data_IF_281270115101
#
_entry.id   IF_281270115101
#
_cell.length_a   1.000
_cell.length_b   1.000
_cell.length_c   1.000
_cell.angle_alpha   90.00
_cell.angle_beta   90.00
_cell.angle_gamma   90.00
#
_symmetry.space_group_name_H-M   'P 1'
#
loop_
_entity.id
_entity.type
_entity.pdbx_description
1 polymer ?
#
# COMPACT_ATOMS: atom_id res chain seq x y z
N UNK A 1 -34.12 -26.58 8.93
CA UNK A 1 -33.40 -25.80 9.12
C UNK A 1 -31.74 -25.08 8.44
N UNK A 2 -31.64 -24.76 7.22
CA UNK A 2 -30.58 -24.23 6.14
C UNK A 2 -30.47 -23.20 6.22
N UNK A 3 -28.92 -22.82 6.99
CA UNK A 3 -28.77 -21.48 7.58
C UNK A 3 -27.68 -21.01 6.05
N UNK A 4 -28.35 -20.01 5.19
CA UNK A 4 -27.14 -19.65 3.85
C UNK A 4 -25.59 -19.50 4.46
N UNK A 5 -24.81 -19.39 3.98
CA UNK A 5 -23.49 -18.48 3.85
C UNK A 5 -23.44 -17.79 3.38
N UNK A 6 -23.23 -16.40 3.35
CA UNK A 6 -22.57 -15.19 2.65
C UNK A 6 -21.82 -15.74 1.53
N UNK A 7 -21.89 -16.09 0.27
CA UNK A 7 -21.33 -16.10 -0.97
C UNK A 7 -19.95 -14.65 -0.58
N UNK A 8 -18.93 -15.63 -0.22
CA UNK A 8 -17.83 -14.16 0.14
C UNK A 8 -17.57 -13.20 -1.55
N UNK A 9 -18.02 -12.37 -1.98
CA UNK A 9 -17.57 -11.78 -3.10
C UNK A 9 -16.17 -11.42 -3.03
N UNK A 10 -15.40 -12.69 -4.13
CA UNK A 10 -14.12 -12.00 -4.00
C UNK A 10 -14.73 -10.75 -5.10
N UNK A 11 -13.59 -10.09 -4.56
CA UNK A 11 -12.84 -8.37 -4.87
C UNK A 11 -12.15 -8.64 -6.45
N UNK A 12 -12.60 -9.13 -7.24
CA UNK A 12 -11.61 -8.81 -8.50
C UNK A 12 -11.39 -7.50 -8.51
N UNK A 13 -9.99 -7.57 -8.45
CA UNK A 13 -9.26 -6.20 -8.39
C UNK A 13 -8.88 -6.33 -10.36
N UNK A 14 -9.75 -5.32 -10.50
CA UNK A 14 -9.23 -5.24 -12.42
C UNK A 14 -7.86 -4.69 -12.07
N UNK A 15 -6.76 -5.35 -12.81
CA UNK A 15 -5.78 -4.64 -13.13
C UNK A 15 -6.01 -4.29 -14.30
N UNK A 16 -6.51 -2.49 -14.26
CA UNK A 16 -6.15 -1.88 -15.07
C UNK A 16 -4.78 -1.13 -15.36
N UNK A 17 -4.32 -1.29 -16.17
CA UNK A 17 -3.29 -0.62 -16.70
C UNK A 17 -3.84 1.03 -16.37
N UNK A 18 -2.73 1.54 -15.31
CA UNK A 18 -2.88 2.92 -14.68
C UNK A 18 -2.53 3.82 -16.00
N UNK A 19 -3.44 4.74 -16.34
CA UNK A 19 -3.31 6.10 -17.34
C UNK A 19 -2.11 6.96 -16.45
N UNK A 20 -1.84 7.57 -17.66
CA UNK A 20 -0.70 8.54 -17.48
C UNK A 20 -1.90 9.48 -16.00
N UNK A 21 -1.82 10.36 -14.74
CA UNK A 21 -2.42 11.47 -14.31
C UNK A 21 -3.89 10.72 -13.81
N UNK A 22 -3.85 8.93 -13.26
CA UNK A 22 -4.56 8.22 -12.33
C UNK A 22 -3.86 8.12 -11.47
N UNK A 23 -4.88 8.23 -10.24
CA UNK A 23 -4.03 8.69 -8.85
C UNK A 23 -4.72 7.29 -8.38
N UNK A 24 -3.05 6.40 -7.98
CA UNK A 24 -2.65 4.98 -7.92
C UNK A 24 -2.56 4.48 -6.20
N UNK A 25 -2.95 4.43 -5.72
CA UNK A 25 -2.77 3.28 -4.43
C UNK A 25 -2.07 2.02 -4.56
N UNK A 26 -0.94 2.04 -3.41
CA UNK A 26 0.23 0.83 -3.42
C UNK A 26 0.28 1.02 -2.35
N UNK A 27 0.70 -0.45 -1.73
CA UNK A 27 1.21 -1.09 -0.38
C UNK A 27 2.30 -1.29 -0.18
N UNK A 28 2.81 -0.25 0.16
CA UNK A 28 4.50 -0.61 0.58
C UNK A 28 4.77 -1.26 1.80
N UNK A 29 6.06 -1.34 2.70
CA UNK A 29 6.14 -1.72 3.51
C UNK A 29 7.41 -0.89 4.40
N UNK A 30 7.14 -0.86 5.63
CA UNK A 30 8.72 0.10 6.07
C UNK A 30 9.57 -0.58 5.91
N UNK A 31 10.40 -0.13 5.92
CA UNK A 31 11.64 -1.05 6.35
C UNK A 31 12.70 -0.08 7.74
N UNK A 32 12.35 1.01 7.41
CA UNK A 32 13.01 1.47 9.03
C UNK A 32 12.27 2.71 8.73
N UNK A 33 12.07 2.96 10.36
CA UNK A 33 11.92 4.82 10.55
C UNK A 33 12.45 5.32 11.09
N UNK A 34 13.20 6.54 10.37
CA UNK A 34 14.55 7.87 10.61
C UNK A 34 13.15 8.51 11.74
N UNK A 35 14.28 9.29 12.66
CA UNK A 35 14.14 10.17 14.04
C UNK A 35 13.75 11.17 13.10
N UNK A 36 13.74 11.90 12.01
CA UNK A 36 13.29 13.02 11.43
C UNK A 36 12.02 13.02 11.20
N UNK A 37 10.90 12.10 11.69
CA UNK A 37 9.50 11.42 10.82
C UNK A 37 9.92 11.08 9.95
N UNK A 38 10.95 10.61 9.36
CA UNK A 38 10.37 10.19 7.16
C UNK A 38 11.02 8.64 7.90
N UNK A 39 10.12 7.68 7.13
CA UNK A 39 9.90 6.22 6.99
C UNK A 39 10.59 5.64 5.29
N UNK A 40 11.78 5.03 5.26
CA UNK A 40 11.92 4.31 4.09
C UNK A 40 11.02 3.38 4.08
N UNK A 41 10.43 2.95 3.03
CA UNK A 41 9.58 2.21 2.38
C UNK A 41 10.08 1.42 1.35
N UNK A 42 9.62 -0.28 1.38
CA UNK A 42 9.66 -1.02 -0.23
C UNK A 42 8.14 -1.04 -0.18
N UNK A 43 8.70 -0.66 -1.89
CA UNK A 43 6.96 -1.13 -3.21
C UNK A 43 7.81 -1.90 -4.17
N UNK A 44 7.04 -3.20 -3.83
CA UNK A 44 7.57 -4.41 -4.59
C UNK A 44 7.67 -4.07 -5.80
N UNK A 45 6.52 -2.79 -6.87
CA UNK A 45 6.71 -2.67 -8.16
C UNK A 45 8.44 -1.66 -8.41
N UNK A 46 8.86 -1.34 -7.38
CA UNK A 46 10.06 0.13 -7.21
C UNK A 46 10.78 -0.59 -6.41
N UNK A 47 12.30 -1.04 -6.99
CA UNK A 47 13.44 -1.25 -6.72
C UNK A 47 14.21 -0.41 -5.81
N UNK A 48 14.06 0.72 -5.73
CA UNK A 48 14.72 1.54 -4.81
C UNK A 48 14.05 2.19 -3.58
N UNK A 49 14.08 1.88 -2.04
CA UNK A 49 13.38 2.27 -1.18
C UNK A 49 13.17 4.01 -0.98
N UNK A 50 11.97 4.21 -0.86
CA UNK A 50 10.92 5.66 -1.19
C UNK A 50 11.16 6.16 0.65
N UNK A 51 10.92 7.73 0.24
CA UNK A 51 11.40 8.10 1.12
C UNK A 51 10.09 8.55 1.67
N UNK A 52 9.29 8.29 2.67
CA UNK A 52 7.77 9.01 3.02
C UNK A 52 8.23 9.34 4.30
N UNK A 53 6.89 10.43 4.70
CA UNK A 53 6.61 11.10 6.00
C UNK A 53 5.95 9.54 6.46
N UNK A 54 6.52 9.71 7.73
CA UNK A 54 5.99 8.64 8.86
C UNK A 54 4.60 8.52 8.85
N UNK A 55 4.03 7.60 8.59
CA UNK A 55 2.19 7.54 8.87
C UNK A 55 1.99 7.56 10.83
N UNK A 56 1.22 8.48 10.97
CA UNK A 56 1.21 8.19 12.66
C UNK A 56 1.08 6.76 13.42
N UNK A 57 2.31 6.53 14.33
CA UNK A 57 2.54 5.34 14.85
C UNK A 57 2.51 3.90 13.86
N UNK A 58 3.44 4.29 12.89
CA UNK A 58 4.13 3.53 11.94
C UNK A 58 5.23 2.79 12.48
N UNK A 59 5.26 1.53 12.53
CA UNK A 59 6.58 0.61 12.88
C UNK A 59 7.16 -0.32 11.60
N UNK A 60 8.65 -0.57 11.73
CA UNK A 60 9.42 -1.19 11.20
C UNK A 60 8.86 -2.32 10.51
N UNK A 61 8.55 -2.76 9.13
CA UNK A 61 7.85 -4.07 8.66
C UNK A 61 5.76 -4.02 8.55
N UNK A 62 5.61 -2.70 8.85
CA UNK A 62 4.63 -2.22 8.60
C UNK A 62 4.02 -2.32 7.09
N UNK A 63 3.17 -2.46 6.85
CA UNK A 63 2.54 -2.38 5.47
C UNK A 63 1.30 -1.04 5.44
N UNK A 64 1.95 -0.45 5.08
CA UNK A 64 1.30 1.55 4.70
C UNK A 64 0.26 1.60 3.15
N UNK A 65 -0.75 2.10 2.96
CA UNK A 65 -1.15 2.84 2.03
C UNK A 65 -0.24 4.13 1.22
N UNK A 66 0.61 3.94 0.35
CA UNK A 66 1.12 5.18 -0.54
C UNK A 66 0.15 5.37 -1.39
N UNK A 67 -0.43 6.83 -1.53
CA UNK A 67 -0.87 7.47 -3.12
C UNK A 67 -0.01 8.22 -3.68
N UNK A 68 -0.25 8.19 -5.09
CA UNK A 68 0.45 8.74 -6.16
C UNK A 68 0.16 8.68 -7.55
N UNK A 69 0.56 9.45 -8.02
CA UNK A 69 -0.15 9.27 -9.57
C UNK A 69 0.95 8.89 -10.58
N UNK A 70 0.58 8.40 -11.71
CA UNK A 70 1.05 7.38 -13.20
C UNK A 70 1.52 8.90 -14.18
#
# INVERSE_FOLDING_TARGET
MFRSLPRLKAVKRMARNPRVGDEITLTATILKVMEDGVSSVSIPTYNFPLAIDTPKKARAGEKVPISGFA
#
